data_IF_644931569999
#
_entry.id   IF_644931569999
#
_cell.length_a   1.000
_cell.length_b   1.000
_cell.length_c   1.000
_cell.angle_alpha   90.00
_cell.angle_beta   90.00
_cell.angle_gamma   90.00
#
_symmetry.space_group_name_H-M   'P 1'
#
loop_
_entity.id
_entity.type
_entity.pdbx_description
1 polymer ?
#
# COMPACT_ATOMS: atom_id res chain seq x y z
N UNK A 1 17.97 -1.68 12.47
CA UNK A 1 16.89 -3.09 13.22
C UNK A 1 16.33 -2.85 14.23
N UNK A 2 16.95 -2.07 15.04
CA UNK A 2 16.15 -2.11 16.63
C UNK A 2 14.66 -1.28 16.76
N UNK A 3 15.16 -0.51 15.52
CA UNK A 3 13.55 -0.40 15.91
C UNK A 3 11.65 -1.31 15.33
N UNK A 4 12.69 -1.79 14.45
CA UNK A 4 11.35 -3.28 14.28
C UNK A 4 11.63 -4.47 15.00
N UNK A 5 12.54 -4.50 16.22
CA UNK A 5 12.62 -5.81 16.59
C UNK A 5 11.87 -5.11 18.34
N UNK A 6 11.63 -3.99 18.22
CA UNK A 6 11.17 -3.78 19.77
C UNK A 6 9.55 -3.74 19.02
N UNK A 7 9.16 -3.89 18.46
CA UNK A 7 7.94 -4.10 18.09
C UNK A 7 7.60 -5.77 17.62
N UNK A 8 8.41 -6.33 17.79
CA UNK A 8 7.93 -8.20 17.83
C UNK A 8 7.33 -9.15 18.87
N UNK A 9 7.63 -7.70 19.93
CA UNK A 9 7.12 -8.53 21.45
C UNK A 9 6.05 -9.41 21.20
N UNK A 10 5.09 -9.63 20.56
CA UNK A 10 3.24 -9.68 20.41
C UNK A 10 3.58 -11.41 19.37
N UNK A 11 4.55 -11.49 18.79
CA UNK A 11 4.92 -12.68 18.32
C UNK A 11 5.59 -13.62 19.20
N UNK A 12 5.18 -15.06 18.25
CA UNK A 12 5.78 -16.28 18.44
C UNK A 12 6.38 -17.23 17.63
N UNK A 13 7.77 -17.61 18.13
CA UNK A 13 7.69 -19.31 17.13
C UNK A 13 8.75 -18.32 16.00
N UNK A 14 9.23 -16.89 16.45
CA UNK A 14 9.79 -16.56 15.45
C UNK A 14 11.32 -17.23 15.03
N UNK A 15 12.25 -16.97 13.95
CA UNK A 15 13.55 -18.24 13.37
C UNK A 15 14.16 -17.08 12.79
N UNK A 16 15.46 -17.12 13.23
CA UNK A 16 16.77 -16.10 12.75
C UNK A 16 17.62 -16.38 12.00
N UNK A 17 18.00 -16.31 10.90
CA UNK A 17 19.13 -16.31 9.97
C UNK A 17 19.37 -15.41 9.49
N UNK A 18 20.68 -15.07 9.71
CA UNK A 18 21.26 -13.19 9.63
C UNK A 18 23.19 -13.37 9.34
N UNK A 19 23.15 -12.72 8.69
CA UNK A 19 24.41 -12.16 9.10
C UNK A 19 25.43 -11.76 10.08
N UNK A 20 24.57 -10.50 10.72
CA UNK A 20 24.44 -10.23 12.20
C UNK A 20 24.12 -10.13 13.34
N UNK A 21 24.43 -10.80 14.47
CA UNK A 21 23.27 -10.79 15.19
C UNK A 21 23.78 -9.61 16.44
N UNK A 22 22.35 -8.49 17.12
CA UNK A 22 22.98 -7.92 17.74
C UNK A 22 22.08 -7.82 18.97
N UNK A 23 21.92 -6.99 19.82
CA UNK A 23 21.41 -6.94 21.02
C UNK A 23 19.80 -7.32 21.31
N UNK A 24 18.98 -6.69 20.40
CA UNK A 24 17.65 -6.76 19.99
C UNK A 24 17.14 -8.02 19.44
N UNK A 25 18.20 -8.85 18.78
CA UNK A 25 17.76 -10.14 18.40
C UNK A 25 17.86 -10.95 19.78
N UNK A 26 18.95 -10.76 20.33
CA UNK A 26 19.62 -11.57 21.86
C UNK A 26 18.33 -10.94 23.04
N UNK A 27 17.51 -10.15 22.88
CA UNK A 27 16.51 -9.47 24.10
C UNK A 27 15.28 -10.84 23.83
N UNK A 28 15.11 -10.55 22.20
CA UNK A 28 13.99 -11.43 21.93
C UNK A 28 13.87 -13.04 21.80
N UNK A 29 15.21 -13.62 22.18
CA UNK A 29 15.43 -14.88 22.33
C UNK A 29 15.89 -14.84 23.67
N UNK A 30 15.55 -14.58 24.97
CA UNK A 30 15.63 -14.22 26.40
C UNK A 30 14.82 -15.07 26.73
N UNK A 31 13.31 -13.39 25.63
CA UNK A 31 11.98 -13.48 25.73
C UNK A 31 11.33 -15.07 25.27
N UNK A 32 12.35 -15.48 25.02
CA UNK A 32 11.19 -17.03 23.89
C UNK A 32 10.66 -16.65 22.94
N UNK A 33 10.65 -15.09 22.18
CA UNK A 33 9.94 -14.66 21.25
C UNK A 33 10.59 -15.72 20.00
N UNK A 34 12.28 -15.60 20.21
CA UNK A 34 12.66 -16.37 18.62
C UNK A 34 13.48 -17.61 19.71
N UNK A 35 13.38 -18.57 19.79
CA UNK A 35 12.83 -19.93 20.08
C UNK A 35 13.55 -21.21 18.77
N UNK A 36 13.14 -20.72 17.45
CA UNK A 36 13.47 -20.90 16.22
C UNK A 36 12.99 -22.54 15.62
N UNK A 37 11.93 -22.56 16.95
CA UNK A 37 11.49 -23.89 16.78
C UNK A 37 10.57 -24.34 14.96
N UNK A 38 10.19 -23.51 14.08
CA UNK A 38 9.84 -23.55 13.07
C UNK A 38 10.47 -23.40 12.22
N UNK A 39 11.81 -22.80 12.40
CA UNK A 39 13.39 -23.10 10.92
C UNK A 39 12.74 -24.58 10.12
N UNK A 40 13.13 -24.37 8.72
CA UNK A 40 12.65 -25.02 8.38
C UNK A 40 14.61 -26.13 8.07
N UNK A 41 15.58 -24.37 7.90
CA UNK A 41 16.73 -25.43 8.09
C UNK A 41 17.40 -24.82 8.99
N UNK A 42 18.41 -25.83 9.98
CA UNK A 42 18.70 -25.54 11.53
C UNK A 42 17.89 -25.03 12.33
N UNK A 43 16.32 -26.12 12.95
CA UNK A 43 15.81 -25.78 13.83
C UNK A 43 16.49 -25.72 15.01
N UNK A 44 15.48 -25.40 15.99
CA UNK A 44 15.70 -24.84 17.22
C UNK A 44 17.31 -23.71 17.62
N UNK A 45 17.78 -23.67 16.08
CA UNK A 45 19.06 -22.45 16.04
C UNK A 45 18.90 -21.50 15.40
N UNK A 46 19.24 -20.35 16.26
CA UNK A 46 19.70 -18.97 15.35
C UNK A 46 21.02 -19.13 14.46
N UNK A 47 21.44 -18.82 13.31
CA UNK A 47 22.64 -18.70 12.62
C UNK A 47 22.93 -17.79 12.34
N UNK A 48 23.96 -17.04 12.32
CA UNK A 48 25.16 -15.94 12.00
C UNK A 48 26.12 -16.16 11.50
N UNK A 49 26.56 -14.99 10.93
CA UNK A 49 27.67 -14.68 10.85
C UNK A 49 28.89 -14.12 11.91
N UNK A 50 28.79 -13.47 12.32
CA UNK A 50 29.09 -12.49 13.43
C UNK A 50 28.06 -11.86 14.55
N UNK A 51 28.60 -11.19 15.45
CA UNK A 51 28.00 -10.59 16.40
C UNK A 51 28.30 -8.75 16.65
N UNK A 52 27.40 -8.39 17.18
CA UNK A 52 27.79 -6.97 17.30
C UNK A 52 26.63 -6.34 18.55
N UNK A 53 27.48 -6.21 19.60
CA UNK A 53 26.66 -5.45 20.88
C UNK A 53 27.21 -5.04 21.99
N UNK A 54 26.36 -5.20 23.25
CA UNK A 54 27.32 -4.54 24.34
C UNK A 54 28.00 -6.04 24.91
N UNK A 55 28.38 -5.81 26.01
CA UNK A 55 29.27 -7.27 27.02
C UNK A 55 28.08 -8.28 27.11
N UNK A 56 27.10 -8.12 27.16
CA UNK A 56 26.17 -8.41 27.97
C UNK A 56 25.08 -9.91 26.98
N UNK A 57 25.21 -9.29 25.57
CA UNK A 57 25.46 -10.06 24.22
C UNK A 57 26.85 -11.06 24.22
N UNK A 58 27.60 -10.72 24.03
CA UNK A 58 28.04 -11.39 23.51
C UNK A 58 28.46 -12.77 25.24
N UNK A 59 28.53 -12.08 26.46
CA UNK A 59 28.26 -13.46 26.94
C UNK A 59 26.94 -14.36 27.12
N UNK A 60 25.53 -13.54 26.92
CA UNK A 60 24.74 -14.84 26.36
C UNK A 60 24.80 -15.37 25.01
N UNK A 61 25.78 -15.02 24.05
CA UNK A 61 26.29 -16.00 23.24
C UNK A 61 27.22 -17.14 23.26
N UNK A 62 28.20 -16.86 24.06
CA UNK A 62 29.17 -17.71 24.34
C UNK A 62 28.78 -18.88 24.93
N UNK A 63 28.90 -20.41 24.59
CA UNK A 63 28.83 -21.84 24.72
C UNK A 63 27.31 -21.71 24.75
N UNK A 64 26.47 -21.22 24.19
CA UNK A 64 24.88 -21.10 23.82
C UNK A 64 24.67 -22.06 22.36
N UNK A 65 23.84 -22.86 23.18
CA UNK A 65 23.79 -24.32 21.81
C UNK A 65 22.69 -23.24 21.16
N UNK A 66 21.70 -22.49 21.31
CA UNK A 66 20.61 -22.37 20.77
C UNK A 66 21.24 -21.51 19.62
N UNK A 67 22.64 -21.18 19.32
CA UNK A 67 23.06 -20.39 18.62
C UNK A 67 24.17 -20.77 17.97
N UNK A 68 24.13 -21.11 16.78
CA UNK A 68 25.45 -21.68 15.21
C UNK A 68 26.04 -19.94 14.47
N UNK A 69 27.26 -20.06 15.11
CA UNK A 69 28.01 -19.22 14.11
C UNK A 69 28.48 -20.15 12.82
N UNK A 70 28.07 -19.73 11.55
CA UNK A 70 28.66 -19.92 10.28
C UNK A 70 29.48 -18.98 9.33
N UNK A 71 30.41 -19.74 8.58
CA UNK A 71 30.91 -19.03 7.77
C UNK A 71 30.39 -18.23 6.69
N UNK A 72 30.60 -16.78 6.47
CA UNK A 72 29.61 -15.97 5.41
C UNK A 72 28.92 -16.38 3.88
N UNK A 73 29.96 -17.19 3.89
CA UNK A 73 29.81 -18.31 2.64
C UNK A 73 28.63 -19.27 2.84
N UNK A 74 28.39 -19.62 4.06
CA UNK A 74 27.11 -20.21 4.80
C UNK A 74 25.52 -19.75 4.33
N UNK A 75 26.19 -18.44 5.42
CA UNK A 75 24.51 -17.66 6.27
C UNK A 75 24.77 -16.76 5.07
N UNK A 76 25.02 -15.99 3.92
CA UNK A 76 24.61 -15.23 2.93
C UNK A 76 24.63 -16.05 1.65
N UNK A 77 24.65 -17.69 1.18
CA UNK A 77 24.37 -17.90 -0.06
C UNK A 77 22.88 -18.33 0.11
N UNK A 78 22.49 -17.91 -1.21
CA UNK A 78 21.12 -16.95 -1.55
C UNK A 78 19.73 -18.68 -1.69
N UNK A 79 21.04 -19.57 -1.90
CA UNK A 79 20.66 -20.71 -2.10
C UNK A 79 19.97 -21.36 -0.62
N UNK A 80 21.14 -21.05 0.37
CA UNK A 80 20.64 -21.64 1.73
C UNK A 80 19.49 -21.12 2.65
N UNK A 81 19.21 -19.66 2.21
CA UNK A 81 18.60 -18.76 2.13
C UNK A 81 17.24 -19.33 2.00
N UNK A 82 17.06 -19.20 0.67
CA UNK A 82 15.61 -20.11 0.05
C UNK A 82 14.86 -21.36 0.74
N UNK A 83 15.95 -21.88 1.06
CA UNK A 83 15.23 -22.93 1.50
C UNK A 83 14.40 -22.75 2.89
N UNK A 84 14.25 -21.59 3.67
CA UNK A 84 14.17 -21.71 4.84
C UNK A 84 12.66 -20.46 4.05
N UNK A 85 11.47 -21.43 4.33
CA UNK A 85 10.11 -20.80 4.52
C UNK A 85 9.53 -19.76 5.36
N UNK A 86 8.79 -18.93 4.60
CA UNK A 86 8.80 -18.14 5.19
C UNK A 86 9.61 -16.84 5.47
N UNK A 87 10.93 -16.85 4.80
CA UNK A 87 11.98 -15.95 5.04
C UNK A 87 11.39 -14.40 4.73
N UNK A 88 11.86 -13.46 5.99
CA UNK A 88 11.57 -12.21 5.66
C UNK A 88 12.72 -11.57 5.72
N UNK A 89 13.51 -10.98 4.87
CA UNK A 89 14.72 -10.08 4.88
C UNK A 89 14.22 -8.93 4.60
N UNK A 90 14.38 -7.72 5.79
CA UNK A 90 14.26 -6.85 6.13
C UNK A 90 15.67 -5.88 6.31
N UNK A 91 16.19 -4.82 4.99
CA UNK A 91 16.95 -4.11 4.99
C UNK A 91 16.71 -2.68 5.26
N UNK A 92 18.13 -1.82 4.69
CA UNK A 92 17.71 -0.12 4.97
C UNK A 92 18.51 0.14 3.75
N UNK A 93 18.36 1.46 3.39
CA UNK A 93 19.09 2.42 2.12
C UNK A 93 19.50 3.61 2.56
N UNK A 94 20.07 4.02 1.88
CA UNK A 94 20.44 5.25 1.40
C UNK A 94 19.35 6.12 0.71
N UNK A 95 19.20 5.68 -0.35
CA UNK A 95 18.37 5.96 -1.71
C UNK A 95 18.41 5.25 -1.88
N UNK A 96 16.79 5.43 -2.53
CA UNK A 96 15.97 4.21 -3.77
C UNK A 96 15.33 5.24 -4.75
N UNK A 97 15.68 4.55 -5.87
CA UNK A 97 14.85 5.13 -7.10
C UNK A 97 13.49 5.55 -7.82
N UNK A 98 13.04 6.09 -8.62
CA UNK A 98 11.37 5.79 -8.61
C UNK A 98 11.37 4.67 -9.67
N UNK A 99 12.48 3.74 -9.83
CA UNK A 99 12.25 2.61 -11.12
C UNK A 99 12.31 1.51 -9.98
N UNK A 100 13.04 1.66 -8.60
CA UNK A 100 12.80 0.98 -7.49
C UNK A 100 14.04 0.25 -7.27
N UNK A 101 15.33 0.47 -8.07
CA UNK A 101 16.59 0.09 -7.27
C UNK A 101 16.94 1.14 -6.26
N UNK A 102 17.80 0.38 -5.25
CA UNK A 102 18.37 1.38 -4.29
C UNK A 102 19.99 0.96 -4.08
N UNK A 103 20.45 1.99 -3.52
CA UNK A 103 21.72 2.45 -2.86
C UNK A 103 21.59 2.22 -1.34
N UNK A 104 22.41 1.38 -0.92
CA UNK A 104 22.79 1.07 0.71
C UNK A 104 24.12 1.60 1.08
N UNK A 105 25.01 1.87 0.02
CA UNK A 105 26.60 1.49 0.23
C UNK A 105 27.19 2.73 -0.22
N UNK A 106 26.41 3.51 -0.83
CA UNK A 106 27.07 4.77 -1.67
C UNK A 106 25.64 6.12 -1.98
N UNK A 107 26.35 7.25 -1.90
CA UNK A 107 25.49 8.06 -2.49
C UNK A 107 26.59 8.88 -3.22
N UNK A 108 26.29 8.44 -4.92
CA UNK A 108 26.75 8.92 -6.30
C UNK A 108 28.53 8.70 -6.48
N UNK A 109 29.60 8.65 -6.12
CA UNK A 109 30.94 9.01 -6.30
C UNK A 109 30.94 8.29 -4.47
N UNK A 110 30.66 8.55 -3.59
CA UNK A 110 31.04 8.63 -1.93
C UNK A 110 30.26 7.29 -1.29
N UNK A 111 31.71 6.68 -1.37
CA UNK A 111 31.22 5.42 -0.35
C UNK A 111 31.03 5.32 0.70
N UNK A 112 30.23 4.95 1.65
CA UNK A 112 30.06 4.80 3.38
C UNK A 112 30.62 3.24 3.50
N UNK A 113 30.26 2.69 2.99
CA UNK A 113 30.53 1.10 3.16
C UNK A 113 30.45 0.25 1.98
N UNK A 114 31.20 -0.93 2.51
CA UNK A 114 30.93 -2.19 1.06
C UNK A 114 29.73 -2.48 1.07
N UNK A 115 29.61 -3.87 -0.24
CA UNK A 115 28.52 -4.25 -0.51
C UNK A 115 27.28 -5.19 0.52
N UNK A 116 28.31 -5.90 1.19
CA UNK A 116 27.48 -6.92 2.41
C UNK A 116 26.45 -7.56 2.47
N UNK A 117 25.96 -8.92 3.29
CA UNK A 117 24.88 -9.77 2.47
C UNK A 117 23.57 -9.23 1.72
N UNK A 118 23.38 -7.42 2.18
CA UNK A 118 22.42 -7.07 1.97
C UNK A 118 21.56 -7.84 0.62
N UNK A 119 21.88 -8.05 -0.60
CA UNK A 119 21.37 -8.38 -1.93
C UNK A 119 21.05 -9.82 -2.23
N UNK A 120 22.57 -10.87 -0.99
CA UNK A 120 22.39 -12.23 -1.17
C UNK A 120 20.83 -12.53 -0.25
N UNK A 121 20.66 -11.48 1.10
CA UNK A 121 19.43 -11.71 1.40
C UNK A 121 18.09 -11.82 1.01
N UNK A 122 18.22 -9.98 0.21
CA UNK A 122 16.72 -9.70 -0.43
C UNK A 122 16.53 -11.45 -1.31
N UNK A 123 17.76 -11.40 -2.62
CA UNK A 123 17.44 -12.39 -3.49
C UNK A 123 17.42 -13.63 -2.54
N UNK A 124 17.76 -14.39 -1.48
CA UNK A 124 17.49 -15.26 -1.48
C UNK A 124 15.80 -16.00 -0.50
N UNK A 125 15.56 -14.53 0.04
CA UNK A 125 14.39 -14.33 0.30
C UNK A 125 13.01 -14.15 -0.70
N UNK A 126 13.39 -13.90 -1.90
CA UNK A 126 12.40 -13.65 -3.01
C UNK A 126 12.57 -15.40 -3.93
N UNK A 127 13.12 -16.41 -3.56
CA UNK A 127 13.39 -17.20 -4.12
C UNK A 127 12.87 -18.48 -2.78
N UNK A 128 12.69 -18.01 -1.82
CA UNK A 128 12.41 -18.84 -0.83
C UNK A 128 10.67 -18.68 -0.89
N UNK A 129 10.26 -19.93 -0.54
CA UNK A 129 8.45 -19.95 -0.39
C UNK A 129 7.58 -18.94 0.46
N UNK A 130 6.70 -18.21 -0.15
CA UNK A 130 6.57 -16.88 0.99
C UNK A 130 7.56 -15.81 1.51
N UNK A 131 8.31 -15.91 0.95
CA UNK A 131 9.35 -14.99 1.15
C UNK A 131 8.84 -13.35 1.15
N UNK A 132 9.57 -12.51 1.63
CA UNK A 132 9.07 -11.45 1.46
C UNK A 132 10.56 -10.69 1.97
N UNK A 133 10.75 -9.23 0.99
CA UNK A 133 11.36 -8.60 0.83
C UNK A 133 11.30 -7.27 1.40
N UNK A 134 11.93 -6.68 2.32
CA UNK A 134 11.32 -4.74 2.90
C UNK A 134 12.37 -4.33 2.99
N UNK A 135 12.61 -3.32 2.35
CA UNK A 135 13.33 -2.46 2.07
C UNK A 135 12.91 -0.98 3.42
N UNK A 136 13.23 -0.65 4.47
CA UNK A 136 13.13 0.04 5.07
C UNK A 136 13.56 1.47 5.16
N UNK A 137 12.87 2.18 5.08
CA UNK A 137 13.90 3.92 5.15
C UNK A 137 13.23 5.50 5.71
N UNK A 138 14.05 5.94 6.30
CA UNK A 138 13.23 7.09 6.61
C UNK A 138 12.95 7.98 4.99
N UNK A 139 12.17 8.85 4.61
CA UNK A 139 11.67 9.47 3.63
C UNK A 139 12.69 10.47 3.20
N UNK A 140 13.61 10.59 4.16
CA UNK A 140 14.37 12.07 4.16
C UNK A 140 15.62 11.78 4.82
N UNK A 141 16.49 12.69 4.86
CA UNK A 141 17.87 12.68 5.60
C UNK A 141 18.35 14.50 5.64
N UNK A 142 19.08 14.32 6.57
CA UNK A 142 19.98 15.60 7.01
C UNK A 142 18.40 16.91 7.55
N UNK A 143 17.48 16.54 8.24
CA UNK A 143 17.11 17.38 8.99
C UNK A 143 15.79 17.84 7.92
N UNK A 144 15.16 16.67 7.31
CA UNK A 144 14.26 16.78 6.17
C UNK A 144 14.34 17.61 4.88
N UNK A 145 16.08 17.80 5.25
CA UNK A 145 16.65 19.12 3.51
C UNK A 145 16.74 17.77 2.52
N UNK A 146 16.59 16.73 2.38
CA UNK A 146 17.06 15.46 1.39
C UNK A 146 16.24 14.66 1.61
N UNK A 147 15.49 14.10 -0.05
CA UNK A 147 14.70 13.11 -0.01
C UNK A 147 15.99 12.45 -0.22
N UNK A 148 15.68 10.98 0.16
CA UNK A 148 15.70 9.51 0.03
C UNK A 148 15.11 8.50 -1.07
N UNK A 149 14.06 9.45 -1.56
CA UNK A 149 13.28 8.60 -2.77
C UNK A 149 13.56 9.94 -3.71
N UNK A 150 14.53 9.63 -5.00
CA UNK A 150 15.20 10.07 -5.66
C UNK A 150 14.45 9.67 -7.52
N UNK A 151 14.79 10.94 -7.98
CA UNK A 151 14.39 10.45 -9.45
C UNK A 151 14.79 9.42 -10.07
N UNK A 152 16.72 9.23 -9.86
CA UNK A 152 17.27 8.28 -10.43
C UNK A 152 18.51 7.93 -9.33
N UNK A 153 19.42 7.55 -8.97
CA UNK A 153 20.18 7.15 -8.47
C UNK A 153 21.25 8.14 -8.92
N UNK A 154 21.82 8.84 -7.63
CA UNK A 154 23.33 9.38 -8.77
C UNK A 154 24.27 8.99 -9.02
N UNK A 155 24.57 9.49 -10.36
CA UNK A 155 25.92 9.41 -10.99
C UNK A 155 27.11 8.77 -10.43
N UNK A 156 27.30 6.97 -10.75
CA UNK A 156 28.87 6.52 -10.00
C UNK A 156 28.29 5.96 -8.54
N UNK A 157 26.86 6.19 -8.12
CA UNK A 157 26.39 5.03 -6.90
C UNK A 157 26.22 3.66 -7.31
N UNK A 158 26.43 2.82 -6.52
CA UNK A 158 26.13 1.66 -6.54
C UNK A 158 25.01 1.05 -6.20
N UNK A 159 24.19 0.14 -7.31
CA UNK A 159 23.42 -0.58 -6.94
C UNK A 159 23.47 -1.65 -6.38
N UNK A 160 23.01 -1.39 -5.15
CA UNK A 160 23.38 -2.25 -4.00
C UNK A 160 21.92 -3.70 -4.03
N UNK A 161 20.62 -3.09 -4.50
CA UNK A 161 19.69 -3.94 -4.69
C UNK A 161 19.08 -3.15 -6.26
N UNK A 162 19.37 -4.24 -7.19
CA UNK A 162 18.19 -4.18 -8.15
C UNK A 162 17.03 -4.07 -8.39
N UNK A 163 16.05 -3.67 -8.78
CA UNK A 163 14.26 -3.42 -8.83
C UNK A 163 13.51 -4.88 -8.60
N UNK A 164 14.29 -6.00 -9.15
CA UNK A 164 13.83 -6.99 -9.13
C UNK A 164 13.41 -8.32 -7.78
N UNK A 165 14.50 -7.22 -6.59
CA UNK A 165 14.63 -7.87 -5.35
C UNK A 165 14.15 -7.39 -4.39
N UNK A 166 13.27 -6.31 -4.81
CA UNK A 166 12.35 -5.21 -3.60
C UNK A 166 11.26 -5.67 -3.89
N UNK A 167 10.21 -5.92 -2.69
CA UNK A 167 8.71 -5.96 -2.93
C UNK A 167 8.25 -4.91 -2.26
N UNK A 168 8.90 -5.12 -1.32
CA UNK A 168 8.17 -3.82 -0.09
C UNK A 168 9.06 -3.00 -0.42
N UNK A 169 8.31 -1.33 0.04
CA UNK A 169 8.95 -0.55 0.50
C UNK A 169 8.16 0.51 1.52
N UNK A 170 8.97 0.49 2.66
CA UNK A 170 8.60 1.16 3.75
C UNK A 170 9.17 2.75 4.13
N UNK A 171 8.44 3.58 4.63
CA UNK A 171 8.71 4.53 4.81
C UNK A 171 7.73 5.37 6.09
N UNK A 172 8.12 6.61 6.79
CA UNK A 172 7.22 7.00 7.95
C UNK A 172 5.85 7.47 7.22
N UNK A 173 5.92 7.45 5.87
CA UNK A 173 4.52 8.20 4.95
C UNK A 173 3.92 6.50 4.74
N UNK A 174 4.19 5.42 4.58
CA UNK A 174 3.50 3.97 4.00
C UNK A 174 4.33 3.01 4.07
N UNK A 175 3.56 2.26 3.10
CA UNK A 175 4.01 1.03 2.72
C UNK A 175 3.84 0.62 1.35
N UNK A 176 4.60 0.35 0.28
CA UNK A 176 4.15 0.13 -1.13
C UNK A 176 4.47 -1.55 -1.52
N UNK A 177 3.97 -2.03 -2.82
CA UNK A 177 4.39 -2.98 -2.80
C UNK A 177 4.46 -3.58 -4.67
N UNK A 178 6.29 -3.12 -4.78
CA UNK A 178 6.63 -3.03 -6.09
C UNK A 178 7.14 -4.33 -7.11
N UNK A 179 6.24 -5.35 -6.67
CA UNK A 179 6.58 -6.72 -7.60
C UNK A 179 5.51 -7.03 -8.40
N UNK A 180 6.13 -7.19 -9.76
CA UNK A 180 4.78 -7.70 -10.47
C UNK A 180 4.59 -6.09 -11.43
N UNK A 181 4.81 -4.56 -10.86
CA UNK A 181 4.11 -3.36 -11.59
C UNK A 181 5.07 -2.89 -12.60
N UNK A 182 5.01 -2.50 -13.57
CA UNK A 182 5.93 -1.60 -14.21
C UNK A 182 6.54 -0.48 -14.03
N UNK A 183 7.48 0.15 -14.65
CA UNK A 183 8.16 1.64 -14.18
C UNK A 183 6.92 2.92 -13.86
N UNK A 184 5.89 3.03 -14.10
CA UNK A 184 5.11 4.17 -14.16
C UNK A 184 4.09 3.96 -12.64
N UNK A 185 4.19 2.57 -12.66
CA UNK A 185 3.13 2.18 -11.17
C UNK A 185 4.37 2.20 -10.14
N UNK A 186 5.74 1.93 -10.10
CA UNK A 186 6.40 1.72 -9.19
C UNK A 186 6.68 3.55 -8.75
N UNK A 187 7.11 4.07 -9.47
CA UNK A 187 7.04 5.61 -9.49
C UNK A 187 6.13 6.42 -9.00
N UNK A 188 4.63 5.84 -9.14
CA UNK A 188 3.74 6.67 -8.34
C UNK A 188 3.38 6.25 -7.45
N UNK A 189 3.66 4.50 -7.02
CA UNK A 189 3.88 4.54 -5.66
C UNK A 189 4.77 4.99 -4.29
N UNK A 190 6.06 5.01 -5.17
CA UNK A 190 7.12 5.48 -4.87
C UNK A 190 6.89 6.62 -4.21
N UNK A 191 6.41 7.54 -5.06
CA UNK A 191 5.99 8.82 -5.25
C UNK A 191 5.13 9.36 -3.92
N UNK A 192 3.89 8.42 -3.37
CA UNK A 192 2.94 8.08 -2.47
C UNK A 192 3.46 8.02 -1.45
N UNK A 193 4.58 7.65 -1.02
CA UNK A 193 5.53 7.52 0.37
C UNK A 193 6.42 7.92 0.71
N UNK A 194 6.90 8.78 -0.59
CA UNK A 194 7.92 10.21 -0.56
C UNK A 194 7.37 11.11 0.86
N UNK A 195 8.14 11.73 1.24
CA UNK A 195 7.90 13.25 2.15
C UNK A 195 7.07 14.25 1.30
N UNK A 196 6.16 14.26 1.99
CA UNK A 196 5.24 15.70 1.24
C UNK A 196 5.43 16.79 0.13
N UNK A 197 6.53 17.15 0.95
CA UNK A 197 7.55 18.25 0.67
C UNK A 197 7.74 17.87 -0.57
N UNK A 198 8.01 16.67 -1.00
CA UNK A 198 8.95 16.36 -1.97
C UNK A 198 8.57 15.88 -3.40
N UNK A 199 7.48 15.34 -3.10
CA UNK A 199 6.15 14.74 -3.99
C UNK A 199 6.26 15.42 -5.56
N UNK A 200 5.86 17.53 -5.45
CA UNK A 200 5.84 17.98 -6.21
C UNK A 200 7.12 17.99 -7.29
N UNK A 201 7.76 17.87 -6.67
CA UNK A 201 9.32 17.32 -7.21
C UNK A 201 10.25 16.81 -7.73
N UNK A 202 9.10 15.39 -6.86
CA UNK A 202 9.19 13.80 -7.80
C UNK A 202 8.28 14.14 -9.24
N UNK A 203 7.45 14.39 -8.81
CA UNK A 203 6.27 14.14 -10.21
C UNK A 203 6.58 15.01 -11.44
N UNK A 204 7.43 16.25 -11.15
CA UNK A 204 7.87 16.97 -12.61
C UNK A 204 9.19 16.29 -12.94
N UNK A 205 9.84 15.67 -11.70
CA UNK A 205 11.21 15.18 -12.47
C UNK A 205 10.77 13.48 -13.43
N UNK A 206 10.15 12.71 -12.59
CA UNK A 206 9.25 11.58 -13.47
C UNK A 206 8.58 11.96 -14.81
N UNK A 207 7.94 13.21 -14.76
CA UNK A 207 7.52 13.48 -16.36
C UNK A 207 8.28 13.67 -17.24
N UNK A 208 9.52 14.54 -16.98
CA UNK A 208 10.57 15.00 -17.40
C UNK A 208 11.26 13.66 -17.83
N UNK A 209 11.52 12.62 -17.39
CA UNK A 209 12.47 11.80 -17.83
C UNK A 209 11.33 10.29 -18.14
N UNK A 210 10.13 10.66 -18.72
CA UNK A 210 9.16 10.18 -18.92
C UNK A 210 9.18 8.76 -18.10
N UNK A 211 9.15 8.51 -16.86
CA UNK A 211 9.02 7.65 -15.61
C UNK A 211 7.40 7.63 -15.92
N UNK A 212 6.50 8.56 -15.69
CA UNK A 212 5.27 9.05 -15.94
C UNK A 212 4.49 9.64 -17.04
N UNK A 213 3.17 9.76 -17.34
CA UNK A 213 2.76 10.46 -18.18
C UNK A 213 2.91 12.04 -18.18
N UNK A 214 3.16 12.57 -18.90
CA UNK A 214 3.23 14.30 -19.16
C UNK A 214 1.90 14.96 -18.62
N UNK A 215 1.11 14.65 -18.43
CA UNK A 215 -0.44 14.64 -18.20
C UNK A 215 -0.71 14.44 -16.70
N UNK A 216 -0.04 13.22 -16.04
CA UNK A 216 -0.26 12.80 -15.31
C UNK A 216 -0.45 13.70 -13.89
N UNK A 217 -2.11 14.12 -12.86
CA UNK A 217 -2.62 15.13 -12.32
C UNK A 217 -1.44 14.91 -10.88
N UNK A 218 -1.57 16.11 -10.05
CA UNK A 218 -1.10 15.72 -8.98
C UNK A 218 -1.45 16.42 -7.77
N UNK A 219 -2.23 16.48 -6.77
CA UNK A 219 -2.66 18.12 -5.83
C UNK A 219 -1.71 18.15 -4.94
N UNK A 220 -0.82 19.35 -5.00
CA UNK A 220 -0.01 19.72 -3.44
C UNK A 220 -0.56 19.56 -2.29
N UNK A 221 0.04 19.36 -1.31
CA UNK A 221 0.01 19.91 0.19
C UNK A 221 -1.06 19.11 0.71
N UNK A 222 -1.50 19.81 2.00
CA UNK A 222 -2.57 18.64 2.69
C UNK A 222 -4.17 18.61 2.44
N UNK A 223 -4.38 18.75 0.68
CA UNK A 223 -5.57 18.48 0.22
C UNK A 223 -5.03 17.62 -0.55
N UNK A 224 -3.93 17.10 -1.03
CA UNK A 224 -3.49 15.66 -1.44
C UNK A 224 -2.62 14.73 -0.79
N UNK A 225 -2.80 15.23 0.74
CA UNK A 225 -2.74 13.58 1.80
C UNK A 225 -3.77 13.03 1.37
N UNK A 226 -2.70 11.23 1.68
CA UNK A 226 -3.76 10.41 1.69
C UNK A 226 -4.29 10.01 3.26
N UNK A 227 -5.70 10.15 3.38
CA UNK A 227 -6.53 9.98 4.47
C UNK A 227 -6.41 8.59 5.24
N UNK A 228 -5.28 8.03 5.74
CA UNK A 228 -4.88 6.61 6.26
C UNK A 228 -5.96 6.12 7.63
N UNK A 229 -6.17 7.09 8.15
CA UNK A 229 -7.22 7.37 9.17
C UNK A 229 -8.60 6.83 8.77
N UNK A 230 -9.19 6.76 7.59
CA UNK A 230 -10.47 5.73 6.77
C UNK A 230 -9.69 5.22 6.43
N UNK A 231 -8.80 4.36 6.58
CA UNK A 231 -8.70 2.78 6.31
C UNK A 231 -9.62 1.65 7.23
N UNK A 232 -10.28 0.68 6.85
CA UNK A 232 -11.00 -0.40 7.68
C UNK A 232 -11.42 -1.49 7.01
N UNK A 233 -11.40 -2.56 8.07
CA UNK A 233 -12.17 -3.52 7.35
C UNK A 233 -13.45 -3.55 7.71
N UNK A 234 -13.94 -4.26 6.92
CA UNK A 234 -15.65 -4.51 7.11
C UNK A 234 -16.40 -5.90 6.67
N UNK A 235 -16.79 -6.63 7.39
CA UNK A 235 -17.74 -7.70 6.98
C UNK A 235 -19.40 -7.48 6.32
N UNK A 236 -19.25 -7.60 5.16
CA UNK A 236 -20.77 -8.00 4.89
C UNK A 236 -22.01 -8.78 5.11
N UNK A 237 -23.45 -8.50 4.92
CA UNK A 237 -24.28 -9.35 5.10
C UNK A 237 -24.22 -10.73 4.91
N UNK A 238 -23.64 -10.68 4.22
CA UNK A 238 -23.41 -12.03 3.47
C UNK A 238 -21.72 -12.43 3.82
N UNK A 239 -21.49 -12.27 4.87
CA UNK A 239 -19.87 -12.96 5.51
C UNK A 239 -18.77 -12.63 4.37
N UNK A 240 -18.68 -11.55 3.20
CA UNK A 240 -17.88 -11.20 2.42
C UNK A 240 -17.07 -10.11 3.15
N UNK A 241 -15.45 -10.43 3.56
CA UNK A 241 -14.51 -9.77 4.15
C UNK A 241 -14.27 -8.67 3.01
N UNK A 242 -13.94 -7.34 3.07
CA UNK A 242 -13.98 -6.59 2.26
C UNK A 242 -12.99 -5.35 3.06
N UNK A 243 -11.80 -4.62 2.19
CA UNK A 243 -11.33 -3.72 2.91
C UNK A 243 -12.03 -2.14 2.48
N UNK A 244 -12.22 -1.57 2.89
CA UNK A 244 -12.72 0.06 2.52
C UNK A 244 -11.58 1.10 2.60
N UNK A 245 -10.87 1.68 1.30
CA UNK A 245 -9.74 2.64 2.27
C UNK A 245 -10.27 3.92 1.06
N UNK A 246 -9.86 5.06 0.99
CA UNK A 246 -9.63 6.06 0.09
C UNK A 246 -9.08 5.24 -1.18
N UNK A 247 -8.87 6.22 -2.21
CA UNK A 247 -8.12 6.19 -3.34
C UNK A 247 -6.99 6.40 -3.52
N UNK A 248 -6.04 6.30 -3.82
CA UNK A 248 -4.73 6.26 -3.91
C UNK A 248 -4.26 6.42 -5.11
N UNK A 249 -3.27 7.85 -5.45
CA UNK A 249 -3.28 8.16 -6.96
C UNK A 249 -2.84 7.20 -7.47
N UNK A 250 -1.90 5.92 -6.64
CA UNK A 250 -1.17 4.99 -7.58
C UNK A 250 -2.11 4.08 -7.82
N UNK A 251 -3.83 3.82 -7.64
CA UNK A 251 -4.80 2.69 -8.14
C UNK A 251 -4.96 3.05 -9.09
N UNK A 252 -4.68 3.94 -10.18
CA UNK A 252 -5.06 3.65 -11.37
C UNK A 252 -5.58 2.22 -12.07
N UNK A 253 -3.90 1.56 -12.11
CA UNK A 253 -4.13 0.20 -12.85
C UNK A 253 -5.22 -0.76 -12.22
N UNK A 254 -5.31 -0.41 -10.81
CA UNK A 254 -6.69 -1.28 -10.20
C UNK A 254 -8.04 -0.91 -10.52
N UNK A 255 -7.97 0.58 -10.74
CA UNK A 255 -9.27 1.39 -11.29
C UNK A 255 -9.63 1.16 -12.99
N UNK A 256 -8.83 0.77 -13.58
CA UNK A 256 -8.39 0.22 -14.75
C UNK A 256 -9.34 -1.25 -14.82
N UNK A 257 -8.39 -2.04 -14.05
CA UNK A 257 -8.74 -3.51 -14.25
C UNK A 257 -10.69 -3.64 -13.82
N UNK A 258 -10.85 -2.67 -12.50
CA UNK A 258 -12.23 -2.80 -12.16
C UNK A 258 -12.94 -2.20 -13.46
N UNK A 259 -13.00 -0.50 -13.81
CA UNK A 259 -13.78 -0.51 -14.44
C UNK A 259 -13.94 -1.72 -16.37
N UNK A 260 -13.12 -2.36 -16.73
CA UNK A 260 -12.99 -3.11 -17.85
C UNK A 260 -13.70 -4.28 -17.69
N UNK A 261 -13.52 -4.46 -16.08
CA UNK A 261 -14.57 -5.54 -15.65
C UNK A 261 -16.42 -5.65 -15.68
N UNK A 262 -16.31 -4.14 -15.41
CA UNK A 262 -17.90 -3.79 -15.43
C UNK A 262 -18.33 -4.44 -16.95
N UNK A 263 -20.20 -4.50 -16.62
CA UNK A 263 -20.79 -5.08 -18.15
C UNK A 263 -20.49 -3.92 -18.76
N UNK A 264 -21.36 -3.92 -19.79
CA UNK A 264 -22.17 -2.54 -20.63
C UNK A 264 -23.11 -2.17 -19.66
N UNK A 265 -23.49 -2.71 -19.52
CA UNK A 265 -24.96 -2.15 -18.44
C UNK A 265 -24.43 -1.60 -17.28
N UNK A 266 -23.89 -2.21 -16.27
CA UNK A 266 -23.01 -1.82 -15.24
C UNK A 266 -22.38 -0.34 -15.78
N UNK A 267 -21.49 -0.58 -16.77
CA UNK A 267 -20.79 0.80 -17.17
C UNK A 267 -21.75 2.04 -17.31
N UNK A 268 -23.05 1.67 -18.23
CA UNK A 268 -24.03 2.59 -18.39
C UNK A 268 -24.63 2.96 -17.16
N UNK A 269 -25.01 2.07 -16.44
CA UNK A 269 -25.95 2.75 -15.41
C UNK A 269 -25.11 3.69 -14.25
N UNK A 270 -23.56 3.58 -14.30
CA UNK A 270 -22.51 4.54 -13.68
C UNK A 270 -23.00 5.76 -14.19
N UNK A 271 -22.54 5.92 -15.47
CA UNK A 271 -21.68 7.15 -16.15
C UNK A 271 -23.27 7.70 -17.02
N UNK A 272 -24.42 7.34 -16.65
CA UNK A 272 -25.80 7.83 -17.83
C UNK A 272 -25.58 7.73 -18.80
N UNK A 273 -24.27 7.09 -20.08
CA UNK A 273 -23.84 7.30 -20.92
C UNK A 273 -23.27 5.43 -21.57
N UNK A 274 -23.42 5.44 -22.82
CA UNK A 274 -23.03 4.42 -23.24
C UNK A 274 -21.20 4.67 -23.55
N UNK A 275 -20.17 3.92 -22.44
CA UNK A 275 -18.80 3.91 -22.62
C UNK A 275 -18.52 2.75 -22.84
N UNK A 276 -17.45 2.56 -23.50
CA UNK A 276 -16.52 1.25 -24.28
C UNK A 276 -15.02 1.45 -23.50
N UNK A 277 -15.43 2.41 -22.90
CA UNK A 277 -13.20 2.80 -23.21
C UNK A 277 -13.58 3.65 -21.54
N UNK A 278 -12.24 3.38 -20.81
CA UNK A 278 -12.18 4.69 -19.55
C UNK A 278 -10.58 4.77 -20.02
N UNK A 279 -10.34 5.89 -20.89
CA UNK A 279 -8.77 6.20 -20.94
C UNK A 279 -7.89 6.93 -19.99
N UNK A 280 -6.83 7.09 -20.24
CA UNK A 280 -6.33 7.59 -18.79
C UNK A 280 -6.52 8.77 -18.15
N UNK A 281 -6.54 9.92 -18.96
CA UNK A 281 -7.54 10.74 -18.21
C UNK A 281 -8.59 10.79 -17.55
N UNK A 282 -8.99 9.72 -17.63
CA UNK A 282 -10.37 9.46 -16.73
C UNK A 282 -9.80 8.98 -15.68
N UNK A 283 -8.90 8.28 -15.81
CA UNK A 283 -8.78 7.72 -14.85
C UNK A 283 -7.81 8.36 -13.56
N UNK A 284 -7.53 9.30 -14.39
CA UNK A 284 -6.76 10.58 -13.30
C UNK A 284 -7.75 10.89 -12.56
N UNK A 285 -8.68 11.32 -13.10
CA UNK A 285 -9.94 12.13 -12.53
C UNK A 285 -10.29 11.17 -11.42
N UNK A 286 -10.32 9.96 -11.48
CA UNK A 286 -10.89 9.40 -10.29
C UNK A 286 -9.60 8.86 -9.15
N UNK A 287 -8.55 8.78 -9.86
CA UNK A 287 -7.32 8.54 -8.62
C UNK A 287 -6.32 9.79 -7.91
N UNK A 288 -6.96 11.09 -8.79
CA UNK A 288 -5.91 12.31 -8.01
C UNK A 288 -7.39 13.53 -8.02
N UNK A 289 -7.74 13.23 -6.07
CA UNK A 289 -8.77 13.84 -6.07
C UNK A 289 -8.44 14.72 -4.85
N UNK A 290 -9.23 15.86 -4.70
CA UNK A 290 -9.13 16.56 -3.34
C UNK A 290 -10.29 16.33 -2.37
N UNK A 291 -9.09 15.52 -1.04
CA UNK A 291 -10.27 14.97 -0.34
C UNK A 291 -11.10 15.64 0.78
N UNK A 292 -10.77 16.97 0.15
CA UNK A 292 -11.90 17.79 0.57
C UNK A 292 -13.27 18.49 0.29
N UNK A 293 -13.01 18.38 -1.18
CA UNK A 293 -14.17 18.31 -1.92
C UNK A 293 -14.65 17.30 -2.58
N UNK A 294 -14.15 15.59 -2.73
CA UNK A 294 -14.42 14.87 -2.98
C UNK A 294 -13.92 13.23 -2.14
N UNK A 295 -14.61 12.88 -1.96
CA UNK A 295 -14.38 11.33 -1.25
C UNK A 295 -14.96 9.86 -2.41
N UNK A 296 -13.78 9.38 -2.84
CA UNK A 296 -13.74 8.16 -3.24
C UNK A 296 -13.54 6.73 -2.39
N UNK A 297 -14.14 5.88 -2.26
CA UNK A 297 -14.24 4.97 -1.25
C UNK A 297 -13.80 3.81 -2.09
N UNK A 298 -12.92 2.56 -1.79
CA UNK A 298 -12.67 1.50 -3.04
C UNK A 298 -12.76 0.37 -1.57
N UNK A 299 -13.80 -0.20 -1.93
CA UNK A 299 -13.98 -1.36 -1.17
C UNK A 299 -13.23 -2.78 -1.98
N UNK A 300 -12.24 -3.34 -1.54
CA UNK A 300 -11.19 -4.03 -1.85
C UNK A 300 -11.32 -5.65 -0.72
N UNK A 301 -10.60 -6.55 -1.95
CA UNK A 301 -10.79 -7.62 -1.39
C UNK A 301 -8.81 -8.66 -1.55
N UNK A 302 -8.30 -8.91 -0.60
CA UNK A 302 -7.40 -9.52 -0.86
C UNK A 302 -7.37 -10.59 -0.99
N UNK A 303 -7.06 -11.52 -2.46
CA UNK A 303 -6.70 -12.62 -2.80
C UNK A 303 -5.08 -13.10 -3.04
N UNK A 304 -4.89 -13.04 -2.05
CA UNK A 304 -3.09 -14.02 -1.98
C UNK A 304 -2.23 -12.91 -2.22
N UNK A 305 -2.50 -11.83 -1.38
CA UNK A 305 -1.75 -10.98 -1.63
C UNK A 305 -1.59 -9.73 -2.81
N UNK A 306 -2.50 -9.65 -3.93
CA UNK A 306 -3.11 -8.62 -4.81
C UNK A 306 -4.44 -8.31 -4.44
N UNK A 307 -4.26 -7.39 -4.01
CA UNK A 307 -5.80 -6.18 -4.05
C UNK A 307 -6.08 -6.45 -5.25
N UNK A 308 -7.74 -6.14 -5.52
CA UNK A 308 -8.58 -6.10 -6.52
C UNK A 308 -10.03 -5.84 -5.72
N UNK A 309 -10.21 -4.34 -6.62
CA UNK A 309 -11.23 -3.39 -6.43
C UNK A 309 -12.42 -3.91 -7.05
N UNK A 310 -13.37 -4.11 -5.92
CA UNK A 310 -14.75 -5.29 -6.13
C UNK A 310 -15.95 -4.09 -5.97
N UNK A 311 -15.67 -2.93 -5.50
CA UNK A 311 -16.75 -1.54 -5.29
C UNK A 311 -16.13 -0.23 -5.55
N UNK A 312 -17.08 0.65 -5.46
CA UNK A 312 -16.33 2.34 -5.83
C UNK A 312 -17.55 2.97 -5.18
N UNK A 313 -17.59 3.71 -4.54
CA UNK A 313 -18.20 4.50 -3.71
C UNK A 313 -17.84 6.23 -4.00
N UNK A 314 -18.19 6.66 -4.30
CA UNK A 314 -17.86 8.51 -4.24
C UNK A 314 -19.11 9.20 -4.05
N UNK A 315 -18.48 10.67 -3.55
CA UNK A 315 -19.19 11.62 -3.28
C UNK A 315 -18.35 13.34 -3.60
N UNK A 316 -19.32 13.95 -4.24
CA UNK A 316 -18.79 15.05 -4.98
C UNK A 316 -19.89 16.45 -3.85
N UNK A 317 -19.16 17.11 -3.73
CA UNK A 317 -19.13 18.54 -2.43
C UNK A 317 -19.85 19.56 -3.31
N UNK A 318 -21.53 19.71 -3.05
CA UNK A 318 -21.71 20.67 -3.75
C UNK A 318 -21.99 22.29 -2.85
N UNK A 319 -21.28 23.05 -3.15
CA UNK A 319 -20.67 23.94 -1.75
C UNK A 319 -21.80 24.66 -1.33
N UNK A 320 -23.02 24.99 -2.42
CA UNK A 320 -24.20 25.69 -1.85
C UNK A 320 -25.41 25.60 -1.69
N UNK A 321 -24.95 24.02 -1.55
CA UNK A 321 -26.21 23.43 -0.72
C UNK A 321 -26.15 22.29 0.38
N UNK A 322 -24.69 22.24 0.86
CA UNK A 322 -24.47 21.36 1.73
C UNK A 322 -24.51 20.17 1.61
N UNK A 323 -24.82 19.61 0.36
CA UNK A 323 -25.52 18.19 0.17
C UNK A 323 -23.96 17.67 -0.88
N UNK A 324 -24.06 16.32 -1.10
CA UNK A 324 -23.48 15.59 -2.07
C UNK A 324 -23.34 15.16 -3.30
N UNK A 325 -23.09 14.99 -4.14
CA UNK A 325 -23.98 14.32 -5.08
C UNK A 325 -22.72 12.57 -5.00
N UNK A 326 -23.53 11.93 -4.74
CA UNK A 326 -22.99 10.48 -4.69
C UNK A 326 -23.31 9.10 -5.82
N UNK A 327 -22.61 8.26 -6.30
CA UNK A 327 -22.06 7.54 -7.06
C UNK A 327 -21.87 6.56 -6.76
N UNK A 328 -22.01 5.10 -7.08
CA UNK A 328 -21.57 3.93 -6.49
C UNK A 328 -21.60 2.66 -7.88
N UNK A 329 -20.16 1.80 -8.05
CA UNK A 329 -20.39 1.14 -9.11
C UNK A 329 -19.89 -0.38 -8.01
N UNK A 330 -20.22 -1.42 -8.14
CA UNK A 330 -19.75 -2.97 -7.59
C UNK A 330 -20.14 -3.84 -8.86
N UNK A 331 -18.65 -4.28 -8.98
CA UNK A 331 -18.36 -5.19 -9.67
C UNK A 331 -18.96 -6.28 -9.91
N UNK A 332 -20.02 -6.85 -11.50
CA UNK A 332 -20.63 -7.48 -11.97
C UNK A 332 -21.01 -8.74 -10.66
N UNK A 333 -19.79 -9.66 -10.51
CA UNK A 333 -19.35 -10.68 -9.99
C UNK A 333 -19.66 -10.79 -8.55
N UNK A 334 -19.50 -9.48 -7.96
CA UNK A 334 -19.93 -9.41 -6.79
C UNK A 334 -21.16 -8.46 -6.15
N UNK A 335 -22.07 -8.76 -7.06
CA UNK A 335 -23.10 -7.61 -6.52
C UNK A 335 -23.73 -8.78 -6.13
N UNK A 336 -25.05 -7.87 -4.90
CA UNK A 336 -26.00 -9.09 -4.01
C UNK A 336 -25.25 -8.97 -3.01
N UNK A 337 -23.76 -9.07 -2.92
CA UNK A 337 -22.92 -9.22 -1.54
C UNK A 337 -23.10 -8.43 -0.77
N UNK A 338 -23.94 -6.75 -0.68
CA UNK A 338 -23.55 -6.03 0.91
C UNK A 338 -23.12 -5.31 0.48
N UNK A 339 -21.53 -5.18 -1.13
CA UNK A 339 -20.92 -4.08 -0.89
C UNK A 339 -21.42 -3.03 -0.90
N UNK A 340 -22.50 -2.34 -1.73
CA UNK A 340 -23.29 -1.42 -2.44
C UNK A 340 -23.50 -0.45 -0.71
N UNK A 341 -23.63 -1.06 0.27
CA UNK A 341 -25.18 -1.00 1.29
C UNK A 341 -23.46 -0.42 2.37
N UNK A 342 -22.52 -1.59 2.54
CA UNK A 342 -21.35 -1.21 2.68
C UNK A 342 -20.49 0.58 2.76
N UNK A 343 -20.52 0.49 1.80
CA UNK A 343 -20.27 1.50 0.84
C UNK A 343 -20.98 2.54 1.27
N UNK A 344 -21.93 2.89 1.06
CA UNK A 344 -23.03 3.88 1.51
C UNK A 344 -22.96 4.54 2.59
N UNK A 345 -22.97 3.63 3.94
CA UNK A 345 -22.92 3.20 4.99
C UNK A 345 -22.14 4.20 6.07
N UNK A 346 -20.66 3.96 4.95
CA UNK A 346 -19.25 4.61 5.26
C UNK A 346 -19.11 6.27 4.50
N UNK A 347 -20.06 6.11 3.50
CA UNK A 347 -19.91 7.56 2.81
C UNK A 347 -20.88 8.45 3.22
N UNK A 348 -21.62 8.01 3.92
CA UNK A 348 -22.54 8.90 5.24
C UNK A 348 -22.32 9.13 6.23
N UNK A 349 -20.96 7.80 6.55
CA UNK A 349 -20.28 8.56 8.26
C UNK A 349 -19.64 9.44 7.44
N UNK A 350 -19.08 9.66 6.18
CA UNK A 350 -18.13 10.70 6.75
C UNK A 350 -18.75 11.82 5.61
N UNK A 351 -19.23 11.91 4.72
CA UNK A 351 -20.67 12.93 5.16
C UNK A 351 -20.70 13.82 6.08
N UNK A 352 -21.07 13.17 6.95
CA UNK A 352 -21.81 13.81 8.35
C UNK A 352 -20.62 14.26 9.24
N UNK A 353 -19.53 13.71 8.98
CA UNK A 353 -18.32 13.99 9.85
C UNK A 353 -17.67 15.51 8.98
N UNK A 354 -18.37 15.86 7.83
CA UNK A 354 -17.71 17.06 6.97
C UNK A 354 -18.80 17.81 6.87
N UNK A 355 -20.04 18.19 8.10
CA UNK A 355 -21.16 18.52 8.16
C UNK A 355 -22.44 18.41 6.82
N UNK A 356 -22.66 17.80 6.28
CA UNK A 356 -22.59 17.49 4.88
C UNK A 356 -24.29 16.82 5.55
N UNK A 357 -25.55 17.61 4.75
CA UNK A 357 -26.82 17.35 5.48
C UNK A 357 -27.70 16.20 4.68
N UNK A 358 -27.21 15.46 3.52
CA UNK A 358 -27.78 14.70 2.63
C UNK A 358 -26.59 14.62 0.94
N UNK A 359 -27.35 13.95 0.78
CA UNK A 359 -26.76 13.24 -1.02
C UNK A 359 -27.96 13.51 -1.83
N UNK A 360 -26.90 14.12 -2.76
CA UNK A 360 -28.15 14.12 -4.52
C UNK A 360 -27.71 12.51 -4.99
N UNK A 361 -28.49 12.32 -5.91
CA UNK A 361 -28.14 11.17 -6.89
C UNK A 361 -28.62 10.76 -8.58
N UNK A 362 -28.44 10.61 -9.43
CA UNK A 362 -29.03 10.47 -10.69
C UNK A 362 -29.09 9.33 -10.35
N UNK A 363 -30.28 8.54 -10.94
CA UNK A 363 -30.40 6.98 -10.82
C UNK A 363 -31.50 6.79 -12.40
N UNK A 364 -31.43 6.00 -12.92
CA UNK A 364 -32.43 5.11 -13.93
C UNK A 364 -33.62 4.61 -13.33
N UNK A 365 -34.91 4.80 -13.97
CA UNK A 365 -36.35 4.50 -12.96
C UNK A 365 -36.13 2.50 -13.40
N UNK A 366 -35.29 2.14 -14.24
CA UNK A 366 -35.15 0.38 -14.50
C UNK A 366 -34.14 0.01 -13.75
N UNK A 367 -33.22 1.12 -12.72
CA UNK A 367 -32.16 0.57 -11.69
C UNK A 367 -32.52 0.20 -10.00
N UNK A 368 -33.63 -0.75 -9.83
CA UNK A 368 -34.58 -1.11 -9.07
C UNK A 368 -33.20 -1.32 -7.86
N UNK A 369 -32.25 -2.01 -8.33
CA UNK A 369 -31.45 -2.44 -7.32
C UNK A 369 -31.03 -1.30 -6.42
N UNK A 370 -29.92 -0.86 -7.49
CA UNK A 370 -29.51 0.77 -6.72
C UNK A 370 -30.82 1.52 -5.90
N UNK A 371 -32.13 1.33 -5.95
CA UNK A 371 -33.25 2.32 -5.87
C UNK A 371 -33.62 1.48 -4.11
N UNK A 372 -33.54 0.34 -3.89
CA UNK A 372 -33.86 -0.33 -2.33
C UNK A 372 -32.51 -0.13 -1.88
N UNK A 373 -31.19 -0.02 -2.68
CA UNK A 373 -30.25 0.50 -1.17
C UNK A 373 -30.36 1.55 -0.95
N UNK A 374 -30.81 2.71 -1.39
CA UNK A 374 -30.75 3.75 -0.59
C UNK A 374 -32.13 4.15 -0.12
N UNK A 375 -32.82 3.16 -0.19
CA UNK A 375 -34.36 3.16 0.58
C UNK A 375 -34.17 2.47 1.87
N UNK A 376 -33.36 1.92 1.67
CA UNK A 376 -33.09 0.84 2.99
C UNK A 376 -31.98 1.52 4.04
N UNK A 377 -31.17 2.59 3.59
CA UNK A 377 -30.69 3.39 4.36
C UNK A 377 -31.32 4.50 5.58
N UNK A 378 -32.82 4.18 5.74
CA UNK A 378 -33.77 5.29 6.50
C UNK A 378 -33.56 6.51 5.66
N UNK A 379 -33.10 7.57 4.78
CA UNK A 379 -33.25 9.07 4.43
C UNK A 379 -34.16 9.38 3.88
N UNK A 380 -34.30 10.33 4.38
CA UNK A 380 -36.00 11.11 3.61
C UNK A 380 -35.47 11.44 2.22
N UNK A 381 -36.29 10.88 1.56
CA UNK A 381 -35.97 10.29 0.27
C UNK A 381 -37.14 10.97 -0.43
N UNK A 382 -36.63 12.32 -1.05
CA UNK A 382 -37.42 13.04 -2.12
C UNK A 382 -36.64 12.47 -3.72
N UNK A 383 -38.49 12.47 -4.93
CA UNK A 383 -38.04 11.47 -5.97
C UNK A 383 -38.63 12.71 -6.92
N UNK A 384 -37.56 12.88 -8.01
CA UNK A 384 -38.22 13.35 -9.11
C UNK A 384 -37.56 12.79 -10.33
N UNK A 385 -39.19 13.10 -11.56
CA UNK A 385 -38.46 11.84 -12.48
C UNK A 385 -38.27 12.98 -13.62
N UNK A 386 -37.75 12.43 -14.21
CA UNK A 386 -37.18 13.62 -15.46
C UNK A 386 -36.69 12.58 -16.31
N UNK A 387 -37.23 12.74 -17.88
CA UNK A 387 -36.82 11.74 -19.23
C UNK A 387 -35.88 10.61 -18.82
N UNK A 388 -37.07 9.67 -17.63
CA UNK A 388 -36.86 8.03 -17.53
C UNK A 388 -35.43 8.13 -16.09
N UNK A 389 -34.87 9.19 -15.40
CA UNK A 389 -34.03 8.95 -14.66
C UNK A 389 -34.69 9.74 -13.70
N UNK A 390 -34.45 9.29 -12.29
CA UNK A 390 -34.95 9.77 -10.71
C UNK A 390 -33.75 10.67 -10.47
N UNK A 391 -34.33 11.99 -10.02
CA UNK A 391 -33.36 12.67 -9.35
C UNK A 391 -34.02 12.55 -7.49
N UNK A 392 -32.80 12.23 -7.25
CA UNK A 392 -32.70 12.26 -5.64
C UNK A 392 -32.62 12.86 -4.87
N UNK A 393 -33.01 12.87 -4.05
CA UNK A 393 -32.80 14.19 -2.45
C UNK A 393 -32.45 12.94 -1.47
N UNK A 394 -31.59 13.12 -0.82
CA UNK A 394 -31.46 12.60 0.27
C UNK A 394 -31.15 13.05 1.60
N UNK A 395 -32.31 13.84 2.59
CA UNK A 395 -31.53 14.59 4.03
C UNK A 395 -31.33 13.39 4.72
N UNK A 396 -30.13 13.42 5.25
CA UNK A 396 -30.02 12.09 6.61
C UNK A 396 -30.37 12.66 7.46
N UNK A 397 -31.09 11.73 8.09
CA UNK A 397 -31.69 11.46 9.80
C UNK A 397 -30.67 11.79 10.89
N UNK A 398 -31.18 12.44 12.24
CA UNK A 398 -30.22 12.97 13.24
C UNK A 398 -29.77 11.24 14.00
#
# INVERSE_FOLDING_TARGET
PNAILSNLQNKKNLGVHTELIGDGIVELMREGIIDNSRKTVNPGRSVAAFCMGKRETYEYLHDNPMVEFRTIDYTNDPLIIAQHENMTAINSALEIDLTGQASAESIGKIFYSGIGGQADFMRGAVLSRNGKTILALQSTASDDTVSRIVPFLKEGAGVTLNRGDIHYVITEYGIVYLHGKNIRERAMDLISIAHPKFRPWLIEEAKKNGLIYKDQSYIPGKRGEYPESLEGYRTTKTGLDIYLRPVKISDEPLLKDFFYSLSDKSMYRRFMSQRKDMPHERLQDFAVIDYTKEMIILAVVDRKHKEKIVGVGQYGIEETRHSAEAAFAVRDDYQNMGISTELIVYLTFLAKRQGLLGFTAEVFVENKPMLRVFEKMGFDLERRVESGVYELRMAFKE
#
